data_IF_072919537233
#
_entry.id   IF_072919537233
#
_cell.length_a   1.000
_cell.length_b   1.000
_cell.length_c   1.000
_cell.angle_alpha   90.00
_cell.angle_beta   90.00
_cell.angle_gamma   90.00
#
_symmetry.space_group_name_H-M   'P 1'
#
loop_
_entity.id
_entity.type
_entity.pdbx_description
1 polymer ?
#
# COMPACT_ATOMS: atom_id res chain seq x y z
N UNK A 1 22.11 18.09 22.33
CA UNK A 1 20.49 18.10 21.87
C UNK A 1 19.80 17.27 22.31
N UNK A 2 18.71 17.15 22.65
CA UNK A 2 17.82 15.96 23.23
C UNK A 2 17.78 14.92 21.92
N UNK A 3 17.46 14.21 21.96
CA UNK A 3 16.51 13.16 20.57
C UNK A 3 15.33 13.29 20.17
N UNK A 4 14.60 13.36 19.13
CA UNK A 4 13.83 14.06 18.62
C UNK A 4 12.61 12.06 18.83
N UNK A 5 11.98 12.09 19.39
CA UNK A 5 11.13 10.86 19.50
C UNK A 5 10.55 10.44 17.95
N UNK A 6 11.03 8.94 17.49
CA UNK A 6 10.68 7.83 16.60
C UNK A 6 9.29 8.19 16.12
N UNK A 7 8.86 7.85 14.86
CA UNK A 7 7.18 8.33 15.02
C UNK A 7 6.16 6.74 14.49
N UNK A 8 6.68 5.91 15.33
CA UNK A 8 6.00 4.67 15.46
C UNK A 8 4.59 5.26 15.64
N UNK A 9 3.88 4.26 14.16
CA UNK A 9 2.74 4.49 14.23
C UNK A 9 1.57 5.74 13.90
N UNK A 10 2.74 6.59 13.74
CA UNK A 10 2.41 8.16 13.34
C UNK A 10 1.87 8.20 12.07
N UNK A 11 0.80 8.70 11.53
CA UNK A 11 0.23 9.07 10.14
C UNK A 11 -0.26 10.57 9.74
N UNK A 12 -0.02 11.56 10.48
CA UNK A 12 -0.05 12.83 10.43
C UNK A 12 1.04 13.50 10.17
N UNK A 13 1.13 13.97 9.32
CA UNK A 13 1.74 15.19 9.64
C UNK A 13 2.42 16.41 9.98
N UNK A 14 1.15 16.78 10.26
CA UNK A 14 0.72 17.94 11.46
C UNK A 14 1.44 17.00 12.71
N UNK A 15 1.03 16.27 13.60
CA UNK A 15 1.13 15.55 14.48
C UNK A 15 3.12 15.46 14.62
N UNK A 16 3.20 14.96 13.49
CA UNK A 16 4.77 14.57 13.64
C UNK A 16 5.49 16.05 13.57
N UNK A 17 4.71 17.20 12.98
CA UNK A 17 6.21 18.46 12.77
C UNK A 17 5.65 19.32 14.48
N UNK A 18 4.29 19.54 14.71
CA UNK A 18 3.71 19.89 16.03
C UNK A 18 4.48 19.51 17.43
N UNK A 19 5.11 18.47 17.03
CA UNK A 19 5.50 17.49 17.98
C UNK A 19 6.61 16.75 18.54
N UNK A 20 6.94 17.72 17.50
CA UNK A 20 8.63 17.14 17.29
C UNK A 20 9.37 16.03 17.52
N UNK A 21 8.58 14.96 16.83
CA UNK A 21 9.08 13.81 16.08
C UNK A 21 9.97 13.94 14.88
N UNK A 22 11.12 12.97 15.16
CA UNK A 22 11.58 12.54 13.90
C UNK A 22 11.12 12.44 12.30
N UNK A 23 11.44 13.63 11.45
CA UNK A 23 10.83 13.39 10.09
C UNK A 23 12.01 13.10 9.14
N UNK A 24 11.63 12.39 8.43
CA UNK A 24 12.42 12.18 6.92
C UNK A 24 11.91 13.14 5.52
N UNK A 25 12.27 13.80 5.44
CA UNK A 25 11.91 15.40 4.59
C UNK A 25 11.32 14.30 3.37
N UNK A 26 10.21 14.42 3.06
CA UNK A 26 9.24 14.00 1.71
C UNK A 26 8.70 15.39 0.87
N UNK A 27 8.98 16.53 1.40
CA UNK A 27 8.21 17.62 0.73
C UNK A 27 8.63 17.73 -0.44
N UNK A 28 9.66 17.43 -1.22
CA UNK A 28 10.75 17.22 -2.63
C UNK A 28 9.02 16.93 -3.43
N UNK A 29 8.16 15.67 -3.20
CA UNK A 29 6.87 15.18 -3.54
C UNK A 29 5.90 16.76 -3.83
N UNK A 30 5.86 17.82 -3.07
CA UNK A 30 4.82 18.73 -3.19
C UNK A 30 5.43 19.20 -4.56
N UNK A 31 7.05 19.56 -4.80
CA UNK A 31 7.92 20.60 -5.84
C UNK A 31 7.35 19.37 -7.08
N UNK A 32 7.68 18.40 -7.15
CA UNK A 32 7.60 17.76 -8.47
C UNK A 32 6.52 17.65 -8.76
N UNK A 33 5.31 17.33 -7.82
CA UNK A 33 3.60 17.17 -8.59
C UNK A 33 3.61 18.03 -9.03
N UNK A 34 3.55 19.60 -8.19
CA UNK A 34 3.26 20.93 -8.79
C UNK A 34 3.72 21.23 -9.89
N UNK A 35 5.03 20.52 -10.34
CA UNK A 35 5.85 21.10 -11.64
C UNK A 35 5.37 19.90 -12.50
N UNK A 36 4.69 18.88 -12.79
CA UNK A 36 4.32 17.84 -13.33
C UNK A 36 2.89 17.14 -12.96
N UNK A 37 2.12 18.07 -12.61
CA UNK A 37 0.79 17.39 -12.17
C UNK A 37 -0.26 17.18 -13.43
N UNK A 38 -0.62 16.01 -13.31
CA UNK A 38 -2.28 15.87 -14.30
C UNK A 38 -3.55 15.83 -13.66
N UNK A 39 -4.11 16.15 -13.73
CA UNK A 39 -5.77 16.22 -13.50
C UNK A 39 -6.09 15.80 -12.33
N UNK A 40 -5.48 14.09 -12.43
CA UNK A 40 -5.58 12.74 -11.53
C UNK A 40 -4.82 12.17 -11.72
N UNK A 41 -3.48 11.93 -10.38
CA UNK A 41 -2.56 11.25 -10.12
C UNK A 41 -2.79 10.24 -9.20
N UNK A 42 -2.55 9.09 -9.70
CA UNK A 42 -2.24 8.35 -8.81
C UNK A 42 -1.17 7.73 -8.73
N UNK A 43 -1.02 7.54 -7.07
CA UNK A 43 0.41 6.59 -6.78
C UNK A 43 -0.22 5.39 -6.24
N UNK A 44 0.56 4.12 -6.63
CA UNK A 44 0.58 3.02 -6.21
C UNK A 44 1.63 2.46 -5.75
N UNK A 45 1.54 2.50 -4.66
CA UNK A 45 3.15 2.28 -3.60
C UNK A 45 2.46 0.70 -2.67
N UNK A 46 4.11 -0.16 -2.40
CA UNK A 46 2.92 -1.19 -1.78
C UNK A 46 2.90 -0.31 -0.28
N UNK A 47 2.10 -1.57 0.75
CA UNK A 47 1.95 -0.97 2.11
C UNK A 47 3.16 -0.87 3.04
N UNK A 48 3.00 0.46 3.92
CA UNK A 48 4.23 0.42 4.94
C UNK A 48 5.11 1.63 4.13
N UNK A 49 4.69 2.40 2.77
CA UNK A 49 5.82 2.95 1.89
C UNK A 49 5.51 4.61 2.24
N UNK A 50 4.49 4.84 3.22
CA UNK A 50 4.62 6.31 3.80
C UNK A 50 3.41 7.31 2.71
N UNK A 51 2.54 6.38 2.26
CA UNK A 51 1.34 7.16 1.67
C UNK A 51 0.47 8.02 2.44
N UNK A 52 -0.01 7.39 3.03
CA UNK A 52 -1.12 7.99 4.15
C UNK A 52 -0.21 9.34 4.64
N UNK A 53 0.98 9.64 5.08
CA UNK A 53 1.60 10.05 5.70
C UNK A 53 2.03 11.40 4.87
N UNK A 54 2.47 10.95 3.60
CA UNK A 54 2.51 11.83 2.25
C UNK A 54 1.22 12.61 2.11
N UNK A 55 0.05 11.92 2.11
CA UNK A 55 -1.37 12.63 2.21
C UNK A 55 -1.60 13.35 2.50
N UNK A 56 -1.15 13.29 4.55
CA UNK A 56 -1.67 14.17 5.14
C UNK A 56 -0.51 15.52 4.78
N UNK A 57 0.69 15.41 4.55
CA UNK A 57 1.44 16.33 4.03
C UNK A 57 1.26 17.54 3.17
N UNK A 58 0.74 16.82 2.22
CA UNK A 58 -0.66 17.14 1.09
C UNK A 58 -1.45 18.13 1.28
N UNK A 59 -2.34 17.59 2.35
CA UNK A 59 -3.17 18.25 2.89
C UNK A 59 -2.74 19.36 3.62
N UNK A 60 -1.96 19.21 4.28
CA UNK A 60 -1.35 20.36 5.31
C UNK A 60 -0.55 21.17 4.59
N UNK A 61 -0.37 21.18 3.12
CA UNK A 61 0.61 22.14 2.58
C UNK A 61 -0.81 22.89 1.74
N UNK A 62 -1.49 22.38 0.85
CA UNK A 62 -2.82 22.55 0.42
C UNK A 62 -3.74 23.77 0.60
N UNK A 63 -4.16 23.02 2.36
CA UNK A 63 -5.38 23.36 2.73
C UNK A 63 -4.95 25.08 3.35
N UNK A 64 -6.06 25.73 3.00
CA UNK A 64 -6.49 27.24 3.81
C UNK A 64 -6.82 27.17 4.95
N UNK A 65 -5.57 28.19 5.67
CA UNK A 65 -5.82 28.12 7.03
C UNK A 65 -5.01 27.38 7.74
N UNK A 66 -4.44 26.37 7.13
CA UNK A 66 -3.10 25.02 7.52
C UNK A 66 -2.05 26.05 8.25
N UNK A 67 -1.42 25.28 9.28
CA UNK A 67 0.05 26.02 9.81
C UNK A 67 0.71 25.94 8.58
N UNK A 68 1.28 27.03 8.25
CA UNK A 68 2.60 27.08 7.00
C UNK A 68 3.88 26.32 8.15
N UNK A 69 3.90 27.30 9.49
CA UNK A 69 5.54 26.77 10.36
C UNK A 69 5.72 25.43 10.00
N UNK A 70 4.68 24.82 9.58
CA UNK A 70 5.18 22.83 9.69
C UNK A 70 5.96 22.76 8.69
N UNK A 71 6.31 23.84 7.34
CA UNK A 71 7.09 23.50 6.69
C UNK A 71 8.81 23.96 6.90
N UNK A 72 8.62 24.60 8.20
CA UNK A 72 9.68 25.45 7.91
C UNK A 72 10.95 24.57 8.09
N UNK A 73 12.09 24.70 7.41
CA UNK A 73 13.48 24.35 7.34
C UNK A 73 13.42 23.09 6.52
N UNK A 74 12.25 22.39 5.64
CA UNK A 74 12.20 21.28 4.93
C UNK A 74 12.28 21.85 3.41
N UNK A 75 12.84 20.76 2.51
CA UNK A 75 12.85 20.99 1.01
C UNK A 75 11.91 22.04 0.58
N UNK A 76 11.00 21.65 0.47
CA UNK A 76 9.76 22.71 0.02
C UNK A 76 9.78 24.14 0.25
N UNK A 77 10.19 24.39 1.53
CA UNK A 77 10.16 26.01 2.01
C UNK A 77 11.16 26.93 1.33
N UNK A 78 12.36 26.27 0.48
CA UNK A 78 13.34 26.80 -0.20
C UNK A 78 12.85 26.93 -1.58
N UNK A 79 11.61 26.46 -2.38
CA UNK A 79 11.33 26.59 -3.17
C UNK A 79 9.61 28.18 -3.26
N UNK A 80 10.44 29.08 -2.89
CA UNK A 80 9.66 30.48 -2.22
C UNK A 80 8.51 30.80 -3.42
N UNK A 81 8.68 30.55 -5.03
CA UNK A 81 7.95 30.70 -5.94
C UNK A 81 6.53 29.81 -5.59
N UNK A 82 6.53 28.59 -5.37
CA UNK A 82 6.11 27.39 -5.34
C UNK A 82 4.84 27.72 -4.29
N UNK A 83 6.04 27.74 -2.79
CA UNK A 83 4.82 28.56 -1.53
C UNK A 83 4.28 29.73 -1.67
N UNK A 84 4.65 30.56 -1.78
CA UNK A 84 3.57 31.86 -2.46
C UNK A 84 2.37 31.77 -3.29
N UNK A 85 2.50 30.77 -4.59
CA UNK A 85 1.16 30.74 -5.32
C UNK A 85 0.91 29.25 -4.55
N UNK A 86 1.03 28.44 -3.67
CA UNK A 86 0.17 27.04 -3.27
C UNK A 86 -0.10 27.10 -2.66
N UNK A 87 0.65 27.36 -1.51
CA UNK A 87 0.59 26.94 0.00
C UNK A 87 -0.22 27.64 0.68
N UNK A 88 -1.08 26.93 1.70
CA UNK A 88 -2.67 27.04 2.25
C UNK A 88 -3.32 28.53 1.62
N UNK A 89 -3.79 27.99 0.14
CA UNK A 89 -4.52 28.38 -1.09
C UNK A 89 -5.57 27.85 -1.32
N UNK A 90 -5.73 26.55 -0.82
CA UNK A 90 -7.05 25.47 -1.53
C UNK A 90 -7.61 24.87 -0.78
N UNK A 91 -9.08 24.95 -0.61
CA UNK A 91 -9.83 24.53 -0.23
C UNK A 91 -9.59 22.87 -0.38
N UNK A 92 -9.35 21.74 0.16
CA UNK A 92 -9.08 20.44 0.25
C UNK A 92 -10.37 19.35 0.94
N UNK A 93 -10.62 18.60 0.11
CA UNK A 93 -11.15 17.45 0.57
C UNK A 93 -10.31 16.48 0.69
N UNK A 94 -9.92 15.72 2.22
CA UNK A 94 -9.19 14.57 2.13
C UNK A 94 -10.62 13.32 2.82
N UNK A 95 -10.04 11.94 2.09
CA UNK A 95 -11.30 10.79 2.53
C UNK A 95 -10.44 9.76 2.39
N UNK A 96 -10.07 9.23 3.91
CA UNK A 96 -9.21 7.48 3.29
C UNK A 96 -10.30 6.87 3.35
N UNK A 97 -9.65 5.68 2.65
CA UNK A 97 -11.24 4.80 2.62
C UNK A 97 -10.49 3.44 3.03
N UNK A 98 -9.25 3.87 3.88
CA UNK A 98 -8.78 2.41 5.07
C UNK A 98 -9.49 1.85 6.06
N UNK A 99 -10.61 2.62 6.39
CA UNK A 99 -11.60 2.01 7.49
C UNK A 99 -12.80 1.31 6.49
N UNK A 100 -12.81 1.25 4.85
CA UNK A 100 -13.72 0.65 4.87
C UNK A 100 -13.89 -0.98 4.35
N UNK A 101 -14.31 -1.48 5.90
CA UNK A 101 -14.14 -3.24 6.09
C UNK A 101 -15.10 -4.01 6.42
N UNK A 102 -15.93 -3.79 5.64
CA UNK A 102 -17.45 -4.52 6.25
C UNK A 102 -17.60 -6.27 5.75
N UNK A 103 -18.37 -6.98 6.94
CA UNK A 103 -18.06 -8.58 6.31
C UNK A 103 -19.23 -8.59 5.25
N UNK A 104 -20.47 -7.50 5.15
CA UNK A 104 -21.42 -7.59 3.95
C UNK A 104 -21.49 -6.13 3.30
N UNK A 105 -21.91 -6.09 1.77
CA UNK A 105 -22.13 -4.77 1.50
C UNK A 105 -22.54 -4.00 2.31
N UNK A 106 -23.79 -3.68 3.16
CA UNK A 106 -24.65 -2.77 3.70
C UNK A 106 -23.60 -2.35 4.90
N UNK A 107 -22.79 -3.28 5.74
CA UNK A 107 -21.54 -2.73 6.47
C UNK A 107 -20.78 -1.60 5.83
N UNK A 108 -19.96 -2.47 4.84
CA UNK A 108 -19.16 -1.72 4.14
C UNK A 108 -19.74 -0.30 3.68
N UNK A 109 -20.57 -0.44 2.97
CA UNK A 109 -21.22 1.08 2.52
C UNK A 109 -21.81 1.65 4.27
N UNK A 110 -22.36 1.35 4.99
CA UNK A 110 -22.36 2.13 6.40
C UNK A 110 -21.28 2.65 6.81
N UNK A 111 -19.96 2.14 6.38
CA UNK A 111 -19.05 2.70 6.77
C UNK A 111 -18.10 3.73 5.71
N UNK A 112 -18.54 3.66 4.73
CA UNK A 112 -18.24 4.65 3.63
C UNK A 112 -19.21 6.00 4.16
N UNK A 113 -20.06 5.83 4.03
CA UNK A 113 -20.89 6.98 4.88
C UNK A 113 -20.68 7.27 5.83
N UNK A 114 -20.28 6.74 7.04
CA UNK A 114 -19.51 7.96 8.25
C UNK A 114 -18.37 8.77 7.66
N UNK A 115 -17.62 8.20 6.71
CA UNK A 115 -16.66 8.85 5.97
C UNK A 115 -17.00 10.25 5.70
N UNK A 116 -17.72 9.73 4.50
CA UNK A 116 -18.50 11.23 3.97
C UNK A 116 -18.88 11.85 4.75
N UNK A 117 -19.68 11.49 6.06
CA UNK A 117 -20.48 12.14 6.64
C UNK A 117 -19.37 13.29 7.86
N UNK A 118 -18.12 12.50 7.98
CA UNK A 118 -17.20 12.88 8.85
C UNK A 118 -16.10 14.27 8.51
N UNK A 119 -16.71 13.66 6.68
CA UNK A 119 -15.77 15.26 6.12
C UNK A 119 -16.56 16.38 5.48
N UNK A 120 -17.77 15.88 5.69
CA UNK A 120 -19.28 16.98 5.90
C UNK A 120 -19.09 17.42 7.13
N UNK A 121 -19.22 17.11 8.22
CA UNK A 121 -18.93 18.04 9.39
C UNK A 121 -17.36 18.69 9.99
N UNK A 122 -16.49 18.41 8.79
CA UNK A 122 -15.61 19.05 9.29
C UNK A 122 -15.63 20.33 7.99
N UNK A 123 -16.34 20.11 6.90
CA UNK A 123 -17.11 21.65 6.35
C UNK A 123 -18.02 22.46 6.88
N UNK A 124 -18.41 22.08 8.21
CA UNK A 124 -19.91 22.75 8.44
C UNK A 124 -20.11 24.34 8.42
N UNK A 125 -19.19 24.72 8.79
CA UNK A 125 -19.29 26.21 8.18
C UNK A 125 -19.99 26.35 6.93
N UNK A 126 -19.65 25.52 5.92
CA UNK A 126 -20.38 25.93 4.94
C UNK A 126 -21.95 26.04 4.92
N UNK A 127 -22.57 25.21 6.12
CA UNK A 127 -23.97 25.61 6.40
C UNK A 127 -24.43 27.00 6.54
N UNK A 128 -23.30 28.18 6.86
CA UNK A 128 -24.04 29.15 7.52
C UNK A 128 -23.32 30.17 6.28
N UNK A 129 -23.25 29.55 5.49
CA UNK A 129 -23.01 30.51 3.83
C UNK A 129 -23.83 30.89 3.32
N UNK A 130 -23.56 32.30 2.86
CA UNK A 130 -24.35 32.88 2.17
C UNK A 130 -23.82 33.00 0.93
N UNK A 131 -22.92 32.69 -0.09
CA UNK A 131 -22.33 32.57 -1.30
C UNK A 131 -22.81 31.32 -1.98
N UNK A 132 -23.14 29.93 -1.28
CA UNK A 132 -23.50 28.56 -1.74
C UNK A 132 -25.01 28.63 -2.48
N UNK A 133 -25.47 27.72 -3.22
CA UNK A 133 -26.74 27.66 -3.86
C UNK A 133 -27.23 26.78 -3.46
N UNK A 134 -28.47 27.11 -2.40
CA UNK A 134 -29.66 26.66 -2.03
C UNK A 134 -29.89 25.28 -2.29
N UNK A 135 -29.52 24.59 -3.49
CA UNK A 135 -30.13 23.10 -4.23
C UNK A 135 -28.77 22.76 -3.38
N UNK A 136 -27.69 22.58 -3.57
CA UNK A 136 -26.47 21.98 -3.23
C UNK A 136 -26.34 21.60 -2.04
N UNK A 137 -26.73 23.10 -1.29
CA UNK A 137 -26.60 23.13 0.40
C UNK A 137 -27.94 22.20 1.04
N UNK A 138 -28.97 21.96 0.11
CA UNK A 138 -30.23 20.90 1.11
C UNK A 138 -29.27 19.64 0.95
N UNK A 139 -28.64 19.01 -0.08
CA UNK A 139 -27.97 17.61 -0.15
C UNK A 139 -26.95 17.88 0.66
N UNK A 140 -26.06 18.91 1.20
CA UNK A 140 -24.84 19.07 2.01
C UNK A 140 -25.72 18.83 3.87
N UNK A 141 -26.64 19.07 3.95
CA UNK A 141 -27.69 19.52 5.08
C UNK A 141 -28.14 17.91 5.29
N UNK A 142 -28.29 17.23 4.55
CA UNK A 142 -29.00 16.00 4.49
C UNK A 142 -27.98 14.86 5.16
N UNK A 143 -26.74 15.39 4.93
CA UNK A 143 -25.29 14.51 5.04
C UNK A 143 -25.31 15.12 6.64
N UNK A 144 -25.10 16.22 7.34
CA UNK A 144 -24.82 16.49 8.36
C UNK A 144 -25.75 16.13 9.32
N UNK A 145 -27.35 16.30 8.94
CA UNK A 145 -28.09 15.61 9.55
C UNK A 145 -28.81 14.42 9.70
N UNK A 146 -27.98 13.24 9.09
CA UNK A 146 -27.82 11.78 8.85
C UNK A 146 -28.58 11.34 8.18
N UNK A 147 -29.64 12.09 6.47
CA UNK A 147 -30.73 11.74 6.44
C UNK A 147 -30.24 11.92 5.12
N UNK A 148 -29.46 11.63 4.70
CA UNK A 148 -28.58 11.72 3.36
C UNK A 148 -28.91 10.05 2.80
N UNK A 149 -29.80 10.10 0.91
CA UNK A 149 -29.87 9.26 0.13
C UNK A 149 -28.54 8.58 0.02
N UNK A 150 -28.22 7.18 -1.05
CA UNK A 150 -27.53 6.54 -1.61
C UNK A 150 -26.73 7.59 -2.69
N UNK A 151 -28.04 8.39 -3.49
CA UNK A 151 -27.18 9.42 -4.24
C UNK A 151 -26.70 10.52 -4.17
N UNK A 152 -27.06 10.35 -2.48
CA UNK A 152 -26.31 11.90 -1.69
C UNK A 152 -24.63 11.32 -1.45
N UNK A 153 -24.69 10.55 -1.01
CA UNK A 153 -23.26 10.02 -1.06
C UNK A 153 -22.63 9.39 -2.45
N UNK A 154 -23.62 9.05 -3.04
CA UNK A 154 -22.47 9.34 -4.79
C UNK A 154 -21.88 10.35 -5.28
N UNK A 155 -22.39 11.90 -4.89
CA UNK A 155 -22.54 12.90 -5.45
C UNK A 155 -21.64 13.76 -4.52
N UNK A 156 -21.42 13.10 -3.35
CA UNK A 156 -21.26 14.16 -1.83
C UNK A 156 -19.73 15.02 -2.32
N UNK A 157 -18.60 14.07 -3.09
CA UNK A 157 -17.43 14.33 -3.59
C UNK A 157 -17.29 15.68 -4.61
N UNK A 158 -18.78 15.84 -5.39
CA UNK A 158 -19.03 16.84 -6.18
C UNK A 158 -19.60 18.30 -5.25
N UNK A 159 -20.52 17.01 -4.77
CA UNK A 159 -21.31 18.17 -3.84
C UNK A 159 -20.19 19.34 -2.95
N UNK A 160 -19.74 18.68 -2.40
CA UNK A 160 -18.07 19.49 -1.81
C UNK A 160 -17.16 20.47 -1.90
N UNK A 161 -17.19 19.83 -3.64
CA UNK A 161 -16.08 20.61 -4.63
C UNK A 161 -16.94 22.12 -4.95
N UNK A 162 -18.14 21.86 -4.92
CA UNK A 162 -19.13 23.25 -5.49
C UNK A 162 -19.14 24.25 -4.94
N UNK A 163 -19.37 23.66 -3.34
CA UNK A 163 -19.70 24.15 -2.38
C UNK A 163 -18.38 24.82 -1.98
N UNK A 164 -17.40 24.35 -1.67
CA UNK A 164 -16.73 24.95 -1.21
C UNK A 164 -15.60 26.01 -2.31
N UNK A 165 -15.78 25.85 -3.47
CA UNK A 165 -15.76 27.03 -4.85
C UNK A 165 -16.36 27.83 -4.71
N UNK A 166 -17.63 27.70 -4.67
CA UNK A 166 -18.47 28.75 -4.26
C UNK A 166 -18.26 29.91 -3.15
N UNK A 167 -17.99 29.03 -1.95
CA UNK A 167 -17.53 30.50 -0.56
C UNK A 167 -15.76 30.64 -0.93
N UNK A 168 -14.97 29.59 -1.18
CA UNK A 168 -13.71 30.60 -0.81
C UNK A 168 -13.35 31.20 -2.65
N UNK A 169 -14.10 31.07 -3.81
CA UNK A 169 -14.05 31.42 -4.83
C UNK A 169 -12.45 30.63 -5.89
N UNK A 170 -11.87 29.94 -4.84
CA UNK A 170 -11.40 28.58 -5.28
C UNK A 170 -11.27 27.28 -5.26
N UNK A 171 -10.29 26.51 -6.86
CA UNK A 171 -10.61 25.42 -7.33
C UNK A 171 -10.30 24.22 -6.25
N UNK A 172 -10.77 22.93 -6.22
CA UNK A 172 -10.67 22.18 -5.01
C UNK A 172 -9.40 21.06 -5.09
N UNK A 173 -8.77 20.94 -4.17
CA UNK A 173 -7.64 20.21 -4.39
C UNK A 173 -8.44 18.52 -3.65
N UNK A 174 -9.10 17.75 -4.30
CA UNK A 174 -9.29 16.62 -3.63
C UNK A 174 -8.23 15.23 -3.48
N UNK A 175 -7.73 15.00 -2.19
CA UNK A 175 -7.51 13.73 -1.53
C UNK A 175 -7.72 12.40 -1.45
N UNK A 176 -7.86 11.47 -1.95
CA UNK A 176 -8.35 10.27 -1.46
C UNK A 176 -7.25 8.82 -1.20
N UNK A 177 -6.86 8.38 -0.06
CA UNK A 177 -6.43 7.63 0.40
C UNK A 177 -6.57 6.38 0.31
N UNK A 178 -6.08 5.43 0.30
CA UNK A 178 -6.53 3.34 -0.05
C UNK A 178 -7.35 3.19 -0.33
N UNK A 179 -7.78 4.25 -1.76
CA UNK A 179 -8.63 3.93 -2.66
C UNK A 179 -9.45 2.44 -2.99
N UNK A 180 -7.80 1.42 -2.99
CA UNK A 180 -8.36 0.31 -3.17
C UNK A 180 -8.80 -0.33 -2.20
N UNK A 181 -8.69 -0.22 -1.20
CA UNK A 181 -8.88 -0.96 0.18
C UNK A 181 -10.40 -1.82 0.15
N UNK A 182 -11.44 -0.68 -0.19
CA UNK A 182 -12.59 -1.35 -0.39
C UNK A 182 -13.33 -2.60 -1.13
N UNK A 183 -12.41 -2.40 -2.36
CA UNK A 183 -12.49 -3.37 -3.43
C UNK A 183 -12.17 -4.58 -2.96
N UNK A 184 -10.63 -4.60 -2.51
CA UNK A 184 -9.86 -5.44 -1.82
C UNK A 184 -10.87 -6.19 -0.61
N UNK A 185 -11.34 -5.53 -0.06
CA UNK A 185 -12.29 -6.34 1.12
C UNK A 185 -13.20 -6.69 0.36
N UNK A 186 -14.42 -6.15 -0.76
CA UNK A 186 -15.04 -6.64 -0.84
C UNK A 186 -15.07 -7.70 -1.75
N UNK A 187 -13.56 -7.92 -2.16
CA UNK A 187 -13.54 -9.28 -3.14
C UNK A 187 -13.25 -10.42 -2.08
N UNK A 188 -12.55 -10.22 -0.72
CA UNK A 188 -12.85 -11.36 -0.19
C UNK A 188 -13.53 -11.44 0.57
N UNK A 189 -14.69 -10.49 0.45
CA UNK A 189 -16.28 -11.39 1.22
C UNK A 189 -17.33 -11.55 0.00
N UNK A 190 -16.99 -11.62 -1.23
CA UNK A 190 -17.88 -12.09 -2.08
C UNK A 190 -18.87 -10.81 -2.50
N UNK A 191 -18.65 -9.42 -2.39
CA UNK A 191 -19.70 -8.40 -2.84
C UNK A 191 -19.33 -7.44 -3.58
N UNK A 192 -17.93 -7.85 -4.30
CA UNK A 192 -17.06 -7.05 -4.90
C UNK A 192 -17.79 -6.50 -5.86
N UNK A 193 -18.99 -6.77 -6.78
CA UNK A 193 -19.29 -5.86 -7.70
C UNK A 193 -20.11 -5.03 -7.54
N UNK A 194 -21.01 -4.97 -6.20
CA UNK A 194 -21.91 -3.90 -5.44
C UNK A 194 -20.60 -2.79 -5.41
N UNK A 195 -19.78 -3.26 -4.44
CA UNK A 195 -18.38 -2.29 -4.29
C UNK A 195 -17.94 -1.61 -5.31
N UNK A 196 -17.49 -2.39 -6.06
CA UNK A 196 -17.00 -1.25 -7.83
C UNK A 196 -18.13 -0.46 -7.85
N UNK A 197 -19.30 -1.14 -8.52
CA UNK A 197 -20.49 -0.01 -8.66
C UNK A 197 -20.88 1.30 -7.75
N UNK A 198 -20.51 0.84 -6.56
CA UNK A 198 -20.53 1.96 -5.54
C UNK A 198 -19.08 3.11 -5.84
N UNK A 199 -18.05 2.68 -6.10
CA UNK A 199 -16.78 3.30 -5.94
C UNK A 199 -16.84 4.04 -7.05
N UNK A 200 -16.98 4.11 -8.59
CA UNK A 200 -17.28 3.96 -9.79
C UNK A 200 -18.34 4.94 -9.62
N UNK A 201 -19.36 4.97 -9.20
CA UNK A 201 -20.37 6.05 -9.14
C UNK A 201 -19.89 7.60 -7.99
N UNK A 202 -18.79 7.03 -6.82
CA UNK A 202 -18.46 8.63 -6.18
C UNK A 202 -17.77 9.04 -7.03
N UNK A 203 -16.51 8.24 -7.64
CA UNK A 203 -15.28 8.82 -7.92
C UNK A 203 -15.73 9.10 -9.49
N UNK A 204 -16.73 8.86 -10.13
CA UNK A 204 -16.94 9.37 -11.63
C UNK A 204 -17.68 10.41 -11.57
N UNK A 205 -18.78 10.79 -10.62
CA UNK A 205 -18.79 12.52 -10.13
C UNK A 205 -17.81 13.41 -9.58
N UNK A 206 -16.66 13.24 -8.89
CA UNK A 206 -16.09 13.80 -8.53
C UNK A 206 -14.60 14.21 -9.12
N UNK A 207 -13.94 12.96 -9.73
CA UNK A 207 -12.91 13.03 -10.81
C UNK A 207 -13.18 12.93 -12.76
N UNK A 208 -14.52 12.94 -13.26
CA UNK A 208 -14.91 13.56 -14.21
C UNK A 208 -15.44 14.29 -14.33
N UNK A 209 -14.75 15.31 -15.22
CA UNK A 209 -15.87 16.97 -15.61
C UNK A 209 -16.51 17.64 -14.20
N UNK A 210 -15.39 17.20 -13.47
CA UNK A 210 -15.32 18.70 -12.16
C UNK A 210 -15.29 19.64 -12.61
N UNK A 211 -15.39 20.46 -12.44
CA UNK A 211 -14.93 21.96 -13.16
C UNK A 211 -14.63 22.77 -12.34
N UNK A 212 -15.02 22.50 -10.63
CA UNK A 212 -14.66 22.84 -9.50
C UNK A 212 -12.84 22.40 -9.09
N UNK A 213 -12.63 20.91 -9.51
CA UNK A 213 -11.12 20.31 -9.58
C UNK A 213 -10.19 21.11 -9.61
N UNK A 214 -9.13 21.82 -8.80
CA UNK A 214 -7.84 21.70 -9.19
C UNK A 214 -7.29 20.64 -9.43
N UNK A 215 -7.00 19.94 -8.94
CA UNK A 215 -6.39 18.36 -9.31
C UNK A 215 -6.85 17.33 -8.56
N UNK A 216 -6.55 16.27 -8.12
CA UNK A 216 -7.00 14.82 -7.72
C UNK A 216 -5.37 14.44 -7.31
N UNK A 217 -5.27 13.93 -5.91
CA UNK A 217 -4.15 12.55 -5.91
C UNK A 217 -4.61 11.31 -4.77
N UNK A 218 -4.61 10.05 -5.30
CA UNK A 218 -4.90 9.40 -4.88
C UNK A 218 -3.94 8.15 -4.99
N UNK A 219 -4.16 7.48 -3.81
CA UNK A 219 -2.64 6.57 -2.95
C UNK A 219 -3.67 5.19 -3.04
N UNK A 220 -2.92 4.11 -3.57
CA UNK A 220 -3.50 2.62 -3.35
C UNK A 220 -2.38 1.52 -3.78
N UNK A 221 -2.21 0.15 -3.37
CA UNK A 221 -1.80 -0.67 -3.61
C UNK A 221 -1.63 -1.05 -4.86
N UNK A 222 -2.73 -1.55 -5.43
CA UNK A 222 -3.09 -1.85 -6.55
C UNK A 222 -3.32 -1.13 -7.75
N UNK A 223 -3.60 -1.14 -8.83
CA UNK A 223 -3.98 0.21 -10.27
C UNK A 223 -5.15 -1.01 -10.34
N UNK A 224 -6.29 -0.69 -10.22
CA UNK A 224 -6.99 -1.23 -10.47
C UNK A 224 -8.00 -0.55 -11.30
N UNK A 225 -7.26 -0.82 -12.87
CA UNK A 225 -7.23 0.68 -13.91
C UNK A 225 -8.76 -0.75 -14.76
N UNK A 226 -8.41 -1.31 -14.84
CA UNK A 226 -9.15 -2.05 -16.43
C UNK A 226 -10.70 -2.17 -15.51
N UNK A 227 -10.79 -2.26 -13.96
CA UNK A 227 -11.90 -2.30 -13.19
C UNK A 227 -12.49 -1.11 -13.88
N UNK A 228 -13.78 -1.45 -14.66
CA UNK A 228 -14.45 0.07 -14.94
C UNK A 228 -14.68 1.31 -13.56
N UNK A 229 -13.90 1.13 -12.98
CA UNK A 229 -13.90 2.46 -12.06
C UNK A 229 -13.81 3.36 -12.47
N UNK A 230 -12.59 3.86 -13.04
CA UNK A 230 -11.74 4.59 -14.18
C UNK A 230 -11.75 4.47 -15.30
N UNK A 231 -12.89 3.73 -15.95
CA UNK A 231 -13.40 3.65 -17.47
C UNK A 231 -14.22 4.85 -17.75
N UNK A 232 -13.02 4.95 -18.74
CA UNK A 232 -13.75 6.46 -19.22
C UNK A 232 -13.28 7.47 -18.58
N UNK A 233 -12.24 7.60 -17.52
CA UNK A 233 -11.46 8.79 -17.22
C UNK A 233 -10.16 8.73 -17.60
N UNK A 234 -10.21 9.63 -18.91
CA UNK A 234 -9.08 9.75 -19.79
C UNK A 234 -7.77 10.65 -19.16
N UNK A 235 -7.80 10.97 -18.21
CA UNK A 235 -6.95 11.97 -17.02
C UNK A 235 -6.66 11.72 -16.25
N UNK A 236 -5.99 10.72 -15.63
CA UNK A 236 -5.19 10.00 -15.00
C UNK A 236 -3.96 9.71 -15.49
N UNK A 237 -3.06 10.20 -14.83
CA UNK A 237 -1.70 10.39 -14.22
C UNK A 237 -1.16 8.96 -13.20
N UNK A 238 -0.69 8.03 -13.95
CA UNK A 238 -0.62 6.81 -13.15
C UNK A 238 1.05 6.85 -12.92
N UNK A 239 1.39 6.36 -11.73
CA UNK A 239 2.93 6.58 -11.28
C UNK A 239 3.07 5.41 -10.29
N UNK A 240 3.22 4.56 -10.67
CA UNK A 240 3.52 2.73 -10.21
C UNK A 240 4.86 2.82 -9.75
N UNK A 241 5.35 1.28 -9.14
CA UNK A 241 6.41 1.16 -8.97
C UNK A 241 7.60 1.16 -9.64
N UNK A 242 7.46 0.71 -11.07
CA UNK A 242 7.84 0.71 -12.00
C UNK A 242 8.04 2.02 -12.57
N UNK A 243 8.20 3.25 -12.45
CA UNK A 243 8.20 4.75 -12.93
C UNK A 243 9.10 5.78 -12.02
N UNK A 244 9.62 6.02 -12.92
CA UNK A 244 10.87 6.81 -12.63
C UNK A 244 10.76 8.26 -11.71
N UNK A 245 9.38 8.59 -12.40
CA UNK A 245 8.50 9.99 -11.56
C UNK A 245 8.16 9.24 -10.10
N UNK A 246 8.71 10.46 -9.09
CA UNK A 246 8.50 10.08 -7.69
C UNK A 246 8.86 8.54 -7.13
N UNK A 247 10.07 8.28 -7.97
CA UNK A 247 9.94 7.10 -7.43
C UNK A 247 11.32 7.07 -5.53
N UNK A 248 11.77 8.25 -5.28
CA UNK A 248 12.03 8.32 -3.73
C UNK A 248 11.36 8.85 -2.38
N UNK A 249 10.10 9.05 -3.52
CA UNK A 249 9.06 10.12 -2.35
C UNK A 249 8.32 8.96 -1.85
N UNK A 250 8.52 7.73 -1.67
CA UNK A 250 7.94 6.56 -1.30
C UNK A 250 8.89 5.98 -0.83
N UNK A 251 8.90 5.66 0.59
CA UNK A 251 10.27 4.74 1.27
C UNK A 251 11.16 5.39 1.60
N UNK A 252 11.94 5.40 2.37
CA UNK A 252 13.45 5.51 3.13
C UNK A 252 14.65 5.22 1.17
N UNK A 253 15.63 6.42 1.13
CA UNK A 253 16.65 6.01 0.35
C UNK A 253 17.65 5.88 1.10
N UNK A 254 18.66 4.86 0.99
CA UNK A 254 19.74 4.74 1.52
C UNK A 254 20.45 5.71 2.53
N UNK A 255 20.57 7.27 1.59
CA UNK A 255 20.96 7.66 2.15
C UNK A 255 20.86 8.56 3.44
N UNK A 256 19.07 8.45 3.29
CA UNK A 256 18.31 8.81 4.29
C UNK A 256 18.51 8.07 5.54
N UNK A 257 18.26 6.58 5.19
CA UNK A 257 18.42 5.78 6.47
C UNK A 257 19.97 5.89 7.55
N UNK A 258 20.61 6.19 6.26
CA UNK A 258 22.44 6.07 7.02
C UNK A 258 22.50 7.60 7.71
N UNK A 259 21.74 8.42 7.77
CA UNK A 259 21.76 9.98 8.39
C UNK A 259 20.89 9.48 9.61
N UNK A 260 19.59 8.79 9.65
CA UNK A 260 18.73 8.74 10.90
C UNK A 260 19.26 7.89 11.82
N UNK A 261 20.55 6.59 11.00
CA UNK A 261 21.08 5.88 12.23
C UNK A 261 22.44 6.82 12.86
N UNK A 262 22.74 7.91 12.20
CA UNK A 262 24.06 8.74 12.61
C UNK A 262 23.19 9.50 13.83
N UNK A 263 22.37 10.04 13.43
CA UNK A 263 21.56 10.71 14.32
C UNK A 263 20.94 10.40 15.90
N UNK A 264 20.85 9.11 15.52
CA UNK A 264 20.45 8.52 17.04
C UNK A 264 21.70 7.46 17.53
N UNK A 265 23.13 7.61 16.96
CA UNK A 265 24.18 6.89 16.83
C UNK A 265 24.55 5.38 16.66
N UNK A 266 23.46 4.53 15.88
CA UNK A 266 23.15 3.56 15.65
C UNK A 266 23.86 2.83 14.18
N UNK A 267 25.12 3.77 13.40
CA UNK A 267 25.78 3.26 12.58
C UNK A 267 26.23 2.10 12.22
N UNK A 268 26.81 1.56 13.25
CA UNK A 268 26.70 -0.17 13.70
C UNK A 268 26.00 -0.99 13.44
N UNK A 269 24.85 -0.50 13.08
CA UNK A 269 23.81 -1.63 12.46
C UNK A 269 23.42 -1.44 11.06
N UNK A 270 23.92 -0.05 10.38
CA UNK A 270 23.69 0.02 9.25
C UNK A 270 23.57 -1.27 8.11
N UNK A 271 24.23 -2.23 8.37
CA UNK A 271 24.51 -3.61 7.32
C UNK A 271 24.01 -4.19 7.43
N UNK A 272 23.19 -4.67 9.09
CA UNK A 272 22.14 -5.12 9.44
C UNK A 272 20.45 -4.53 8.61
N UNK A 273 20.58 -3.62 9.02
CA UNK A 273 19.34 -2.99 8.81
C UNK A 273 18.44 -2.82 7.05
N UNK A 274 20.30 -2.57 6.40
CA UNK A 274 19.96 -3.02 4.72
C UNK A 274 19.95 -4.37 4.39
N UNK A 275 20.48 -5.34 5.56
CA UNK A 275 20.21 -6.94 4.66
C UNK A 275 18.83 -7.01 5.17
N UNK A 276 17.82 -6.31 6.36
CA UNK A 276 16.57 -6.82 6.46
C UNK A 276 15.81 -6.02 5.99
N UNK A 277 15.61 -4.85 5.32
CA UNK A 277 14.83 -4.35 5.48
C UNK A 277 14.78 -3.14 4.19
N UNK A 278 15.98 -3.29 3.05
CA UNK A 278 16.36 -2.70 1.71
C UNK A 278 15.90 -3.54 0.78
N UNK A 279 15.92 -3.21 0.05
CA UNK A 279 15.63 -4.19 -1.30
C UNK A 279 14.68 -3.88 -2.28
N UNK A 280 13.73 -3.19 -2.05
CA UNK A 280 13.08 -2.61 -3.06
C UNK A 280 13.07 -1.42 -3.82
N UNK A 281 12.79 -1.94 -5.21
CA UNK A 281 13.02 -0.39 -6.12
C UNK A 281 12.23 -0.59 -7.13
N UNK A 282 11.91 0.93 -6.57
CA UNK A 282 10.74 1.91 -7.93
C UNK A 282 11.50 2.59 -8.57
N UNK A 283 11.24 2.87 -9.59
CA UNK A 283 11.83 3.17 -10.57
C UNK A 283 13.59 2.32 -10.58
N UNK A 284 13.93 3.94 -10.87
CA UNK A 284 15.72 3.89 -10.08
C UNK A 284 16.30 3.90 -8.97
N UNK A 285 15.11 4.25 -8.60
CA UNK A 285 15.66 4.68 -6.10
C UNK A 285 15.45 3.27 -6.13
N UNK A 286 16.34 2.63 -5.17
CA UNK A 286 16.86 1.36 -4.17
C UNK A 286 16.21 2.02 -2.89
N UNK A 287 15.32 1.48 -2.04
CA UNK A 287 14.20 2.27 -1.12
C UNK A 287 14.00 1.38 -0.13
N UNK A 288 14.13 1.76 1.56
CA UNK A 288 13.78 0.30 2.66
C UNK A 288 11.97 0.89 2.88
N UNK A 289 11.54 0.15 3.55
CA UNK A 289 10.36 0.11 3.96
C UNK A 289 10.33 0.72 5.12
N UNK A 290 9.76 2.13 5.44
CA UNK A 290 10.10 2.97 6.80
C UNK A 290 9.26 2.78 7.87
N UNK A 291 8.16 1.87 8.00
CA UNK A 291 8.05 1.12 9.00
C UNK A 291 8.48 0.12 9.85
N UNK A 292 9.81 -0.23 8.96
CA UNK A 292 10.71 -1.33 9.49
C UNK A 292 11.71 -0.29 9.90
N UNK A 293 12.26 0.09 9.10
CA UNK A 293 13.18 0.95 9.62
C UNK A 293 13.39 1.78 10.81
N UNK A 294 12.17 2.35 11.20
CA UNK A 294 11.28 3.37 12.37
C UNK A 294 11.52 2.22 13.68
N UNK A 295 10.74 0.96 13.26
CA UNK A 295 10.61 0.11 14.22
C UNK A 295 11.71 -0.56 14.99
N UNK A 296 12.66 -0.82 13.41
CA UNK A 296 13.81 -1.67 14.08
C UNK A 296 14.82 -0.65 14.88
N UNK A 297 14.47 0.63 14.68
CA UNK A 297 15.31 1.94 15.28
C UNK A 297 15.38 2.30 16.56
N UNK A 298 13.82 2.42 16.52
CA UNK A 298 13.63 1.96 17.74
C UNK A 298 13.82 1.39 18.93
N UNK A 299 13.91 -0.43 18.55
CA UNK A 299 14.10 -1.27 19.41
C UNK A 299 15.49 -1.26 19.60
N UNK A 300 16.77 -0.80 18.81
CA UNK A 300 18.05 -1.04 19.04
C UNK A 300 18.40 0.62 20.21
N UNK A 301 17.31 1.63 20.49
CA UNK A 301 17.42 2.63 21.23
C UNK A 301 17.35 1.79 22.93
N UNK A 302 16.42 1.30 22.28
CA UNK A 302 15.97 0.53 24.06
C UNK A 302 17.14 -1.03 24.46
N UNK A 303 17.74 -1.40 23.08
CA UNK A 303 18.44 -2.52 23.52
C UNK A 303 19.39 -2.79 22.31
N UNK A 304 20.64 -1.98 22.53
CA UNK A 304 21.62 -1.64 21.28
C UNK A 304 21.53 -3.46 21.02
N UNK A 305 21.29 -4.26 21.57
CA UNK A 305 21.93 -5.67 21.24
C UNK A 305 20.89 -6.38 20.72
N UNK A 306 19.34 -5.77 20.39
CA UNK A 306 18.41 -6.31 19.68
C UNK A 306 18.05 -6.91 18.27
N UNK A 307 17.96 -8.14 17.74
CA UNK A 307 17.83 -8.52 16.90
C UNK A 307 16.92 -7.78 16.13
N UNK A 308 17.17 -7.84 14.27
CA UNK A 308 16.00 -7.54 14.05
C UNK A 308 15.02 -8.59 13.67
N UNK A 309 13.79 -8.25 13.73
CA UNK A 309 12.83 -9.20 13.20
C UNK A 309 11.54 -8.97 12.18
N UNK A 310 10.57 -9.08 11.81
CA UNK A 310 9.55 -9.11 10.91
C UNK A 310 8.42 -8.05 11.20
N UNK A 311 8.76 -6.94 11.11
CA UNK A 311 7.61 -5.87 11.40
C UNK A 311 6.24 -5.64 10.39
N UNK A 312 6.54 -5.60 8.90
CA UNK A 312 6.05 -5.54 8.00
C UNK A 312 4.61 -6.91 7.91
N UNK A 313 5.17 -8.25 8.52
CA UNK A 313 4.63 -8.95 7.95
C UNK A 313 3.39 -9.12 9.35
N UNK A 314 3.85 -8.73 10.16
CA UNK A 314 2.62 -9.19 11.51
C UNK A 314 1.93 -7.79 11.21
N UNK A 315 1.64 -7.29 10.35
CA UNK A 315 0.69 -6.60 9.99
C UNK A 315 -0.13 -6.17 8.76
N UNK A 316 0.19 -6.92 7.97
CA UNK A 316 -0.56 -7.36 6.37
C UNK A 316 -1.26 -8.81 6.51
N UNK A 317 -2.36 -9.70 6.43
CA UNK A 317 -2.84 -10.58 6.41
C UNK A 317 -2.03 -11.22 4.83
N UNK A 318 -1.00 -12.51 5.29
CA UNK A 318 -0.32 -13.34 4.53
C UNK A 318 -1.06 -13.83 3.46
N UNK A 319 -2.35 -13.87 3.61
CA UNK A 319 -3.22 -14.42 2.38
C UNK A 319 -2.74 -14.13 1.30
N UNK A 320 -1.88 -13.48 0.25
CA UNK A 320 -1.71 -13.58 -0.65
C UNK A 320 -0.99 -14.18 -1.16
N UNK A 321 0.65 -14.65 -0.38
CA UNK A 321 1.34 -15.65 -0.95
C UNK A 321 0.87 -16.45 -0.33
N UNK A 322 0.13 -17.31 0.84
CA UNK A 322 -0.31 -18.16 0.94
C UNK A 322 -1.11 -18.83 -0.05
N UNK A 323 -1.87 -18.09 -0.73
CA UNK A 323 -2.94 -18.26 -2.19
C UNK A 323 -2.18 -18.94 -3.04
N UNK A 324 -1.19 -18.12 -2.85
CA UNK A 324 0.12 -18.07 -4.25
C UNK A 324 0.56 -19.43 -4.07
N UNK A 325 1.03 -19.79 -2.98
CA UNK A 325 1.86 -21.14 -2.37
C UNK A 325 0.73 -22.07 -2.47
N UNK A 326 -0.68 -22.07 -2.21
CA UNK A 326 -1.51 -22.84 -2.61
C UNK A 326 -1.74 -23.37 -3.46
N UNK A 327 -1.39 -22.48 -4.65
CA UNK A 327 -1.95 -22.56 -6.74
C UNK A 327 -0.70 -23.30 -7.19
N UNK A 328 0.52 -23.18 -6.40
CA UNK A 328 1.69 -23.87 -7.03
C UNK A 328 1.80 -24.95 -7.35
N UNK A 329 0.83 -26.00 -7.74
CA UNK A 329 0.79 -27.33 -7.78
C UNK A 329 2.00 -27.70 -8.74
N UNK A 330 2.08 -26.92 -9.73
CA UNK A 330 3.08 -27.40 -11.18
C UNK A 330 4.66 -27.07 -10.87
N UNK A 331 5.54 -28.18 -10.98
CA UNK A 331 6.88 -28.28 -10.64
C UNK A 331 8.07 -26.59 -11.03
N UNK A 332 7.18 -26.29 -11.97
CA UNK A 332 7.87 -25.14 -12.83
C UNK A 332 7.67 -23.88 -11.52
N UNK A 333 6.72 -23.78 -11.00
CA UNK A 333 6.71 -22.48 -10.21
C UNK A 333 6.97 -22.54 -8.86
N UNK A 334 7.46 -24.46 -8.35
CA UNK A 334 7.51 -24.70 -6.86
C UNK A 334 9.62 -24.59 -7.24
N UNK A 335 9.95 -24.87 -8.43
CA UNK A 335 11.24 -24.25 -8.65
C UNK A 335 12.19 -23.80 -9.26
N UNK A 336 10.38 -22.16 -9.04
CA UNK A 336 10.57 -21.02 -9.19
C UNK A 336 10.60 -19.88 -7.89
N UNK A 337 9.91 -20.51 -7.12
CA UNK A 337 9.64 -19.90 -5.59
C UNK A 337 11.20 -20.65 -4.90
N UNK A 338 11.85 -21.86 -5.12
CA UNK A 338 12.82 -22.31 -4.12
C UNK A 338 13.99 -21.51 -4.99
N UNK A 339 14.13 -20.83 -6.09
CA UNK A 339 15.40 -20.12 -7.01
C UNK A 339 14.92 -18.55 -6.15
N UNK A 340 14.04 -17.84 -5.82
CA UNK A 340 13.28 -16.84 -5.36
C UNK A 340 14.19 -16.82 -3.98
N UNK A 341 14.09 -17.80 -3.29
CA UNK A 341 14.27 -18.17 -1.70
C UNK A 341 16.07 -18.19 -1.68
N UNK A 342 16.80 -18.73 -2.44
CA UNK A 342 17.91 -18.86 -2.42
C UNK A 342 18.64 -17.48 -3.55
N UNK A 343 17.47 -16.50 -3.33
CA UNK A 343 18.25 -15.42 -3.81
C UNK A 343 18.35 -14.73 -5.53
N UNK A 344 17.91 -15.87 -6.07
CA UNK A 344 18.32 -15.73 -7.40
C UNK A 344 17.14 -15.22 -8.27
N UNK A 345 17.25 -14.51 -9.17
CA UNK A 345 15.90 -13.78 -10.15
C UNK A 345 15.41 -14.67 -10.73
N UNK A 346 14.20 -14.55 -10.66
CA UNK A 346 13.00 -15.47 -12.07
C UNK A 346 12.89 -14.30 -12.85
N UNK A 347 12.53 -14.45 -14.08
CA UNK A 347 11.40 -13.79 -15.31
C UNK A 347 10.63 -14.02 -15.58
N UNK A 348 9.50 -13.02 -15.43
CA UNK A 348 8.06 -12.85 -15.61
C UNK A 348 7.44 -11.69 -16.07
N UNK A 349 6.56 -11.59 -16.76
CA UNK A 349 5.56 -10.70 -18.07
C UNK A 349 4.94 -10.45 -16.54
N UNK A 350 5.11 -9.33 -16.18
CA UNK A 350 3.98 -8.40 -15.28
C UNK A 350 3.13 -7.55 -15.68
N UNK A 351 1.72 -7.78 -14.97
CA UNK A 351 0.66 -7.17 -15.44
C UNK A 351 0.29 -6.44 -14.47
N UNK A 352 0.83 -4.72 -14.66
CA UNK A 352 0.25 -3.51 -13.74
C UNK A 352 -1.15 -3.40 -13.53
N UNK A 353 -1.73 -3.98 -14.12
CA UNK A 353 -3.01 -3.70 -14.48
C UNK A 353 -3.93 -4.82 -14.54
N UNK A 354 -4.73 -5.40 -13.35
CA UNK A 354 -5.23 -6.39 -12.21
C UNK A 354 -6.43 -6.17 -11.82
N UNK A 355 -7.34 -6.92 -12.38
CA UNK A 355 -8.50 -6.45 -11.58
C UNK A 355 -8.82 -7.82 -10.51
N UNK A 356 -9.22 -7.47 -9.55
CA UNK A 356 -9.50 -8.45 -8.35
C UNK A 356 -9.30 -9.73 -9.06
N UNK A 357 -10.78 -9.57 -9.81
CA UNK A 357 -11.26 -11.08 -10.58
C UNK A 357 -10.79 -11.73 -11.55
N UNK A 358 -9.34 -10.77 -12.11
CA UNK A 358 -8.29 -11.49 -12.63
C UNK A 358 -7.31 -12.31 -11.49
N UNK A 359 -6.95 -12.15 -10.59
CA UNK A 359 -5.79 -12.48 -9.72
C UNK A 359 -5.60 -14.02 -9.44
N UNK A 360 -6.78 -14.69 -9.72
CA UNK A 360 -7.01 -15.94 -9.45
C UNK A 360 -7.39 -16.43 -10.13
N UNK A 361 -7.25 -15.58 -11.63
CA UNK A 361 -7.42 -16.75 -13.35
C UNK A 361 -5.77 -17.57 -13.48
N UNK A 362 -4.75 -16.86 -12.89
CA UNK A 362 -3.42 -17.79 -13.47
C UNK A 362 -2.60 -17.21 -12.48
N UNK A 363 -1.88 -18.35 -12.38
CA UNK A 363 -0.59 -18.54 -11.72
C UNK A 363 0.80 -16.81 -12.31
N UNK A 364 0.58 -16.62 -13.50
CA UNK A 364 1.52 -15.41 -14.11
C UNK A 364 0.26 -13.99 -13.31
N UNK A 365 -0.96 -13.96 -13.32
CA UNK A 365 -1.58 -13.33 -12.26
C UNK A 365 -0.86 -12.82 -10.80
N UNK A 366 -0.64 -13.58 -10.40
CA UNK A 366 -0.17 -14.02 -8.67
C UNK A 366 0.78 -13.69 -8.74
N UNK A 367 2.05 -13.94 -9.43
CA UNK A 367 3.30 -13.08 -9.68
C UNK A 367 3.47 -11.81 -10.00
N UNK A 368 2.25 -10.85 -10.78
CA UNK A 368 2.29 -9.81 -10.62
C UNK A 368 1.51 -9.05 -9.25
N UNK A 369 0.57 -9.71 -8.56
CA UNK A 369 0.02 -9.18 -7.56
C UNK A 369 1.26 -9.31 -6.39
N UNK A 370 2.05 -10.39 -6.44
CA UNK A 370 3.11 -10.52 -5.30
C UNK A 370 4.16 -9.45 -5.67
N UNK A 371 4.60 -8.67 -7.13
CA UNK A 371 5.41 -7.64 -7.27
C UNK A 371 4.61 -6.77 -7.26
N UNK A 372 3.70 -5.99 -7.19
CA UNK A 372 2.94 -4.83 -7.05
C UNK A 372 2.38 -4.41 -5.04
N UNK A 373 2.17 -5.45 -4.48
CA UNK A 373 2.19 -5.45 -3.50
C UNK A 373 3.27 -5.67 -2.65
N UNK A 374 4.66 -5.93 -3.13
CA UNK A 374 5.94 -5.71 -2.37
C UNK A 374 6.45 -6.97 -2.04
N UNK A 375 5.65 -8.21 -2.27
CA UNK A 375 6.46 -9.56 -1.85
C UNK A 375 7.97 -9.74 -2.99
N UNK A 376 7.47 -9.21 -3.71
CA UNK A 376 8.91 -9.45 -4.68
C UNK A 376 9.04 -7.97 -5.74
N UNK A 377 9.88 -7.54 -5.99
CA UNK A 377 10.64 -6.68 -6.34
C UNK A 377 11.65 -6.98 -7.73
N UNK A 378 12.09 -5.67 -8.21
CA UNK A 378 12.54 -6.41 -9.82
C UNK A 378 13.95 -5.52 -9.72
N UNK A 379 15.15 -6.12 -10.52
CA UNK A 379 16.40 -6.14 -10.60
C UNK A 379 17.02 -5.61 -12.09
N UNK A 380 15.57 -6.02 -12.72
CA UNK A 380 16.20 -5.19 -14.39
C UNK A 380 14.80 -5.49 -15.04
N UNK A 381 15.35 -5.10 -16.53
CA UNK A 381 13.42 -5.31 -17.16
C UNK A 381 14.32 -6.33 -18.69
N UNK A 382 13.94 -7.29 -19.65
CA UNK A 382 15.01 -7.95 -20.52
C UNK A 382 14.47 -7.23 -21.66
N UNK A 383 14.97 -7.66 -22.44
CA UNK A 383 14.96 -6.73 -24.05
C UNK A 383 12.98 -7.01 -24.36
N UNK A 384 12.83 -8.15 -24.07
CA UNK A 384 11.10 -8.34 -24.42
C UNK A 384 10.40 -7.95 -23.64
N UNK A 385 10.77 -6.70 -22.64
CA UNK A 385 9.99 -6.16 -21.43
C UNK A 385 9.34 -7.00 -20.33
N UNK A 386 9.97 -8.42 -20.01
CA UNK A 386 9.87 -9.07 -19.08
C UNK A 386 10.71 -8.73 -18.06
N UNK A 387 10.31 -8.67 -16.59
CA UNK A 387 11.01 -8.77 -15.24
C UNK A 387 11.92 -9.27 -14.38
N UNK A 388 12.80 -9.27 -14.22
CA UNK A 388 14.03 -10.12 -13.68
C UNK A 388 13.03 -9.30 -11.83
N UNK A 389 12.59 -10.50 -11.40
CA UNK A 389 12.03 -10.44 -9.82
C UNK A 389 12.81 -11.51 -8.76
N UNK A 390 12.91 -10.57 -7.64
CA UNK A 390 13.58 -11.10 -6.34
C UNK A 390 12.83 -10.57 -5.59
N UNK A 391 12.85 -11.46 -4.39
CA UNK A 391 12.22 -11.13 -3.27
C UNK A 391 13.57 -9.88 -2.48
N UNK A 392 12.88 -9.09 -2.15
CA UNK A 392 13.77 -7.76 -2.03
C UNK A 392 14.76 -7.82 -0.68
N UNK A 393 14.60 -8.59 0.44
CA UNK A 393 15.12 -8.98 1.64
C UNK A 393 14.74 -9.78 2.75
N UNK A 394 15.61 -10.24 3.73
CA UNK A 394 15.34 -11.15 4.61
C UNK A 394 14.27 -11.60 5.42
N UNK A 395 13.40 -10.27 5.57
CA UNK A 395 12.18 -10.11 6.00
C UNK A 395 11.21 -10.50 4.64
N UNK A 396 10.81 -10.28 4.27
CA UNK A 396 10.04 -10.92 3.27
C UNK A 396 10.50 -12.37 2.57
N UNK A 397 11.98 -12.94 3.03
CA UNK A 397 12.50 -14.61 2.37
C UNK A 397 11.58 -14.93 3.47
N UNK A 398 11.68 -14.89 5.19
CA UNK A 398 11.13 -15.08 6.02
C UNK A 398 9.88 -15.68 5.87
N UNK A 399 8.86 -14.69 4.94
CA UNK A 399 7.47 -15.06 5.01
C UNK A 399 7.27 -15.72 3.94
N UNK A 400 8.04 -16.15 3.11
CA UNK A 400 7.89 -17.29 1.44
C UNK A 400 8.38 -18.57 2.78
N UNK A 401 9.20 -18.51 3.42
CA UNK A 401 10.00 -19.48 4.36
C UNK A 401 8.84 -20.18 4.66
N UNK A 402 8.03 -19.18 6.11
CA UNK A 402 7.25 -19.61 7.04
C UNK A 402 5.40 -20.21 6.24
N UNK A 403 5.39 -19.71 5.13
CA UNK A 403 4.40 -19.55 4.76
C UNK A 403 4.18 -21.51 3.61
N UNK A 404 5.31 -21.86 3.39
CA UNK A 404 5.82 -22.68 2.58
C UNK A 404 5.99 -23.99 3.76
N UNK A 405 6.47 -23.57 4.59
CA UNK A 405 6.15 -24.33 5.82
C UNK A 405 5.04 -24.99 7.03
N UNK A 406 3.90 -24.08 6.26
CA UNK A 406 2.84 -23.88 6.81
C UNK A 406 1.61 -24.67 6.33
N UNK A 407 1.77 -24.24 4.87
CA UNK A 407 1.51 -25.29 3.49
C UNK A 407 2.03 -26.65 3.36
N UNK A 408 3.09 -26.97 4.36
CA UNK A 408 3.58 -28.21 4.00
C UNK A 408 2.80 -29.53 4.94
N UNK A 409 3.11 -28.37 6.23
CA UNK A 409 2.19 -28.76 7.51
C UNK A 409 0.87 -28.86 7.18
N UNK A 410 0.18 -28.26 6.78
CA UNK A 410 -1.59 -28.80 6.36
C UNK A 410 -1.32 -29.75 5.51
N UNK A 411 -0.41 -29.85 4.28
CA UNK A 411 -0.83 -31.03 3.24
C UNK A 411 -0.35 -32.63 3.95
N UNK A 412 1.01 -32.27 4.94
CA UNK A 412 1.46 -33.44 5.70
C UNK A 412 -0.15 -34.15 6.61
N UNK A 413 -0.60 -32.86 6.98
CA UNK A 413 -1.96 -33.65 8.23
C UNK A 413 -2.97 -33.87 7.71
N UNK A 414 -3.56 -33.30 6.21
CA UNK A 414 -4.30 -33.70 5.59
C UNK A 414 -4.21 -35.00 4.55
N UNK A 415 -2.52 -35.68 4.53
CA UNK A 415 -2.19 -36.72 3.62
C UNK A 415 -2.62 -37.89 4.68
N UNK A 416 -3.42 -38.29 5.84
CA UNK A 416 -3.69 -39.57 6.84
C UNK A 416 -3.52 -40.74 6.10
N UNK A 417 -3.44 -40.84 4.85
CA UNK A 417 -3.09 -42.47 4.47
C UNK A 417 -2.00 -42.81 4.75
N UNK A 418 -1.17 -42.46 3.57
CA UNK A 418 0.32 -42.59 3.73
C UNK A 418 0.72 -42.53 4.77
N UNK A 419 0.55 -41.58 5.62
CA UNK A 419 1.36 -41.42 7.24
C UNK A 419 0.48 -42.98 8.24
N UNK A 420 -0.90 -43.15 8.18
CA UNK A 420 -1.65 -44.18 8.67
C UNK A 420 -0.51 -45.59 7.91
N UNK A 421 -0.43 -45.71 6.92
CA UNK A 421 0.17 -46.63 6.72
C UNK A 421 1.93 -47.03 6.52
N UNK A 422 2.58 -46.10 6.56
CA UNK A 422 3.99 -45.60 6.86
C UNK A 422 3.57 -46.12 9.11
N UNK A 423 2.70 -45.68 9.13
CA UNK A 423 2.74 -45.63 11.22
C UNK A 423 2.50 -47.51 11.12
N UNK A 424 1.76 -48.17 10.38
CA UNK A 424 1.27 -49.60 10.52
C UNK A 424 2.43 -49.83 10.50
N UNK A 425 3.59 -49.72 8.68
CA UNK A 425 4.49 -50.24 8.65
C UNK A 425 5.45 -50.09 9.97
N UNK A 426 5.95 -49.79 10.45
CA UNK A 426 6.77 -49.27 11.46
C UNK A 426 6.52 -50.28 12.57
N UNK A 427 4.78 -50.29 13.28
CA UNK A 427 4.20 -51.33 13.74
C UNK A 427 4.31 -52.92 13.80
N UNK A 428 4.69 -52.90 12.49
CA UNK A 428 4.41 -54.32 11.98
C UNK A 428 6.08 -55.13 11.39
N UNK A 429 6.84 -53.85 11.74
CA UNK A 429 8.51 -54.41 11.39
C UNK A 429 8.57 -54.39 9.73
N UNK A 430 7.56 -54.00 8.95
CA UNK A 430 7.84 -53.62 7.69
C UNK A 430 8.71 -53.17 7.09
N UNK A 431 10.06 -53.16 7.02
CA UNK A 431 11.13 -52.17 6.41
C UNK A 431 11.21 -52.08 5.34
N UNK A 432 10.25 -52.93 4.33
CA UNK A 432 9.64 -52.45 2.78
C UNK A 432 8.57 -51.38 2.57
N UNK A 433 7.64 -51.98 3.50
CA UNK A 433 6.77 -50.45 3.60
C UNK A 433 7.29 -49.56 4.33
N UNK A 434 7.79 -49.07 5.16
CA UNK A 434 8.39 -48.22 5.75
C UNK A 434 9.31 -47.44 4.52
N UNK A 435 10.34 -48.18 4.01
CA UNK A 435 10.76 -47.29 2.78
C UNK A 435 10.37 -47.14 1.70
N UNK A 436 9.27 -47.46 1.49
CA UNK A 436 8.16 -46.83 0.43
C UNK A 436 6.97 -45.91 0.71
N UNK A 437 7.07 -45.98 2.29
CA UNK A 437 5.99 -44.91 2.88
C UNK A 437 7.13 -43.56 2.94
N UNK A 438 8.15 -43.61 3.24
CA UNK A 438 9.07 -42.63 3.69
C UNK A 438 9.36 -41.72 2.25
N UNK A 439 9.54 -42.60 1.10
CA UNK A 439 9.78 -42.22 -0.38
C UNK A 439 8.63 -41.51 -0.75
N UNK A 440 7.93 -42.57 -0.54
CA UNK A 440 6.32 -41.40 -0.91
C UNK A 440 6.15 -40.41 -0.81
N UNK A 441 6.22 -40.06 0.75
CA UNK A 441 5.87 -38.95 1.96
C UNK A 441 7.10 -37.67 1.12
N UNK A 442 8.81 -38.65 1.49
CA UNK A 442 9.76 -37.69 0.96
C UNK A 442 9.76 -37.01 -0.41
N UNK A 443 9.26 -38.26 -1.45
CA UNK A 443 9.06 -37.85 -2.71
C UNK A 443 8.17 -36.63 -3.40
N UNK A 444 7.20 -36.53 -2.35
CA UNK A 444 5.87 -35.30 -2.32
C UNK A 444 7.01 -33.82 -1.59
N UNK A 445 8.02 -34.12 -0.60
CA UNK A 445 8.71 -33.15 0.35
C UNK A 445 10.03 -32.79 -0.08
N UNK A 446 10.96 -33.34 -0.52
CA UNK A 446 12.22 -33.11 -0.63
C UNK A 446 12.18 -32.42 -2.08
N UNK A 447 12.84 -30.91 -1.93
CA UNK A 447 12.71 -29.82 -2.70
C UNK A 447 14.37 -30.35 -2.83
N UNK A 448 14.65 -30.22 -4.09
CA UNK A 448 16.61 -29.79 -4.51
C UNK A 448 17.28 -29.28 -4.53
N UNK A 449 16.69 -28.08 -2.94
CA UNK A 449 17.68 -27.42 -1.66
C UNK A 449 17.73 -28.28 -0.67
N UNK A 450 17.19 -29.47 -0.42
CA UNK A 450 17.22 -30.67 0.37
C UNK A 450 18.22 -31.95 0.16
N UNK A 451 18.37 -31.93 -1.31
CA UNK A 451 19.18 -32.87 -1.69
C UNK A 451 20.59 -32.30 -2.16
N UNK A 452 21.20 -31.06 -2.00
CA UNK A 452 22.18 -30.06 -2.66
C UNK A 452 23.28 -30.35 -1.17
N UNK A 453 23.84 -31.50 -1.34
CA UNK A 453 25.08 -31.32 -0.27
C UNK A 453 25.61 -30.08 -0.15
N UNK A 454 25.91 -29.63 1.43
CA UNK A 454 26.55 -28.03 1.81
C UNK A 454 27.55 -29.04 1.53
N UNK A 455 28.47 -28.99 0.63
CA UNK A 455 30.30 -29.15 0.66
C UNK A 455 30.79 -27.66 1.80
#
# INVERSE_FOLDING_TARGET
>A
MERLKLPVGIESFEEIRSEGFYYIDKTGLIRDLLNNWGEVNLFTRPRRFGKTLNMSMLKSFFEIGADKTLFDGLLISRETALCEAYMGKFPVIFISLKGVDGLTFEDAYGMLRRIIRAEAFRMEHLAQSNKVSEKELQAFLRLLDEKDTKDDILDSLKTFSSLLYQHYGQKVVLLIDEYDVPLDKAFHHGYYREMVALIRGLFGQALKTNEYLQFAVLTGCLRVAKESIFTGLNNFDVNSIVDARYDEHFGFTNQEVLQLLSDYGLDEHAAEMKAWYDGYRFGYADVYCPWDVINYAKKLLADPKARPQAFWINTSGNDMVKRFVDKAEDKTTQQEIERLIDGEAITKAVQLELTYDEVDRSIDNLWSVLFTTGYLTFTGVTEDGRYKLVIPNREVREVFVRQIHEWFKERVASDAKPMRALHQAFLKGDAAGVAAGLTAIMGKMISVLDTKARD
#
